data_IF_050760909122
#
_entry.id   IF_050760909122
#
_cell.length_a   1.000
_cell.length_b   1.000
_cell.length_c   1.000
_cell.angle_alpha   90.00
_cell.angle_beta   90.00
_cell.angle_gamma   90.00
#
_symmetry.space_group_name_H-M   'P 1'
#
loop_
_entity.id
_entity.type
_entity.pdbx_description
1 polymer ?
#
# COMPACT_ATOMS: atom_id res chain seq x y z
N UNK A 1 24.03 -11.68 20.40
CA UNK A 1 23.48 -10.92 21.13
C UNK A 1 23.42 -9.84 19.79
N UNK A 2 24.87 -9.12 19.24
CA UNK A 2 25.26 -7.94 18.16
C UNK A 2 24.18 -8.10 16.96
N UNK A 3 23.53 -8.92 16.82
CA UNK A 3 22.35 -9.44 15.49
C UNK A 3 21.29 -8.93 15.90
N UNK A 4 20.68 -9.12 17.01
CA UNK A 4 19.38 -9.26 17.40
C UNK A 4 19.56 -7.22 17.34
N UNK A 5 20.71 -6.39 18.15
CA UNK A 5 20.48 -5.43 18.03
C UNK A 5 20.64 -4.36 17.04
N UNK A 6 21.04 -5.16 16.25
CA UNK A 6 21.59 -4.03 14.51
C UNK A 6 20.06 -4.53 13.87
N UNK A 7 19.30 -5.80 13.94
CA UNK A 7 17.57 -6.01 13.54
C UNK A 7 16.79 -4.76 14.20
N UNK A 8 17.01 -4.58 15.37
CA UNK A 8 16.11 -3.69 16.05
C UNK A 8 16.31 -2.32 15.21
N UNK A 9 17.73 -1.81 15.11
CA UNK A 9 18.00 -0.68 14.61
C UNK A 9 17.69 -0.31 13.22
N UNK A 10 17.83 -1.38 12.39
CA UNK A 10 17.24 -1.11 10.97
C UNK A 10 16.06 -1.00 10.85
N UNK A 11 15.13 -1.63 11.88
CA UNK A 11 13.74 -1.85 11.99
C UNK A 11 12.72 -0.29 12.54
N UNK A 12 13.60 0.43 13.78
CA UNK A 12 13.91 1.73 14.02
C UNK A 12 13.77 2.88 12.76
N UNK A 13 14.98 2.61 12.66
CA UNK A 13 15.16 3.37 11.16
C UNK A 13 14.56 3.34 10.26
N UNK A 14 14.16 2.36 9.65
CA UNK A 14 12.92 2.26 8.51
C UNK A 14 11.64 2.65 8.99
N UNK A 15 10.94 2.20 10.20
CA UNK A 15 9.85 3.40 11.00
C UNK A 15 10.16 4.93 11.07
N UNK A 16 10.90 5.19 11.54
CA UNK A 16 11.53 6.57 11.13
C UNK A 16 11.31 7.60 10.28
N UNK A 17 11.65 6.65 9.03
CA UNK A 17 12.02 7.10 7.50
C UNK A 17 10.43 7.31 7.13
N UNK A 18 9.45 6.22 7.32
CA UNK A 18 8.50 6.05 7.10
C UNK A 18 7.53 7.06 7.75
N UNK A 19 7.65 6.98 8.84
CA UNK A 19 6.90 8.52 9.63
C UNK A 19 6.98 9.90 9.43
N UNK A 20 8.83 9.83 8.82
CA UNK A 20 8.66 11.02 8.21
C UNK A 20 8.52 11.68 6.78
N UNK A 21 8.02 10.32 6.19
CA UNK A 21 7.61 10.39 4.59
C UNK A 21 6.11 11.08 4.54
N UNK A 22 5.28 10.61 5.88
CA UNK A 22 4.11 10.13 6.19
C UNK A 22 3.67 11.95 6.68
N UNK A 23 4.58 12.78 7.58
CA UNK A 23 4.62 13.67 7.72
C UNK A 23 4.50 14.63 7.00
N UNK A 24 5.62 14.69 6.08
CA UNK A 24 6.12 15.51 4.72
C UNK A 24 4.21 15.21 3.93
N UNK A 25 3.68 14.39 3.56
CA UNK A 25 2.86 14.28 3.01
C UNK A 25 1.80 14.87 3.89
N UNK A 26 1.74 15.01 4.63
CA UNK A 26 0.51 15.45 5.90
C UNK A 26 1.09 17.22 5.83
N UNK A 27 2.19 17.68 5.00
CA UNK A 27 2.25 19.19 5.03
C UNK A 27 1.70 19.73 3.75
N UNK A 28 1.51 19.03 2.47
CA UNK A 28 1.04 19.25 1.23
C UNK A 28 -0.36 19.23 1.40
N UNK A 29 -1.28 20.42 0.73
CA UNK A 29 -2.13 20.16 0.53
C UNK A 29 -3.57 18.99 0.49
N UNK A 30 -4.32 18.49 1.38
CA UNK A 30 -4.85 17.40 0.89
C UNK A 30 -4.17 16.39 1.32
N UNK A 31 -3.24 16.57 2.31
CA UNK A 31 -2.13 15.43 2.69
C UNK A 31 -3.25 14.33 3.52
N UNK A 32 -3.88 14.56 4.17
CA UNK A 32 -4.85 13.57 5.11
C UNK A 32 -5.24 12.39 3.96
N UNK A 33 -6.13 13.76 2.75
CA UNK A 33 -6.49 12.22 1.63
C UNK A 33 -5.51 11.57 1.14
N UNK A 34 -4.62 11.91 0.59
CA UNK A 34 -3.49 11.36 0.14
C UNK A 34 -3.07 10.26 0.80
N UNK A 35 -2.73 10.43 2.03
CA UNK A 35 -2.48 9.05 3.30
C UNK A 35 -3.25 8.29 3.11
N UNK A 36 -5.23 8.61 2.82
CA UNK A 36 -5.94 7.81 3.37
C UNK A 36 -6.00 6.90 2.00
N UNK A 37 -5.90 7.65 0.48
CA UNK A 37 -5.80 7.06 -0.50
C UNK A 37 -4.64 6.21 -0.42
N UNK A 38 -3.45 6.16 0.21
CA UNK A 38 -2.06 5.53 0.22
C UNK A 38 -2.21 3.98 1.12
N UNK A 39 -3.16 4.16 2.15
CA UNK A 39 -3.32 3.41 3.09
C UNK A 39 -4.26 2.37 2.40
N UNK A 40 -5.38 3.11 1.83
CA UNK A 40 -6.39 1.86 0.81
C UNK A 40 -6.05 1.78 0.19
N UNK A 41 -5.07 1.74 -1.40
CA UNK A 41 -4.24 1.13 -2.15
C UNK A 41 -3.46 0.17 -1.78
N UNK A 42 -2.84 0.36 -0.71
CA UNK A 42 -1.70 -0.93 0.30
C UNK A 42 -2.83 -1.97 0.69
N UNK A 43 -3.48 -1.91 1.39
CA UNK A 43 -4.20 -2.43 1.72
C UNK A 43 -5.04 -3.29 0.73
N UNK A 44 -5.55 -2.82 -0.46
CA UNK A 44 -5.94 -3.63 -1.51
C UNK A 44 -5.14 -4.13 -2.25
N UNK A 45 -3.66 -4.16 -2.21
CA UNK A 45 -2.65 -4.91 -2.72
C UNK A 45 -2.45 -5.87 -1.86
N UNK A 46 -1.95 -5.68 -0.60
CA UNK A 46 -2.11 -6.98 -0.01
C UNK A 46 -3.09 -7.96 -0.07
N UNK A 47 -4.48 -7.56 0.18
CA UNK A 47 -5.52 -8.50 0.65
C UNK A 47 -5.57 -9.05 -0.91
N UNK A 48 -5.64 -8.36 -2.32
CA UNK A 48 -5.71 -9.05 -3.71
C UNK A 48 -4.29 -10.07 -3.66
N UNK A 49 -3.23 -9.61 -3.54
CA UNK A 49 -2.28 -10.67 -2.93
C UNK A 49 -2.32 -11.84 -2.34
N UNK A 50 -2.64 -12.01 -1.19
CA UNK A 50 -2.55 -12.89 -0.76
C UNK A 50 -3.96 -13.91 -1.25
N UNK A 51 -5.16 -13.31 -1.91
CA UNK A 51 -6.56 -14.22 -2.23
C UNK A 51 -5.91 -14.52 -3.93
N UNK A 52 -5.36 -13.74 -4.46
CA UNK A 52 -5.06 -14.25 -5.94
C UNK A 52 -4.05 -15.43 -5.76
N UNK A 53 -3.12 -15.25 -4.74
CA UNK A 53 -1.45 -15.99 -4.66
C UNK A 53 -2.22 -17.12 -3.95
N UNK A 54 -3.38 -17.29 -2.91
CA UNK A 54 -3.51 -18.86 -2.51
C UNK A 54 -4.83 -19.22 -3.33
N UNK A 55 -5.54 -18.54 -4.22
CA UNK A 55 -6.50 -19.38 -5.28
C UNK A 55 -5.44 -20.00 -6.49
N UNK A 56 -4.87 -18.99 -7.33
CA UNK A 56 -4.30 -19.55 -8.77
C UNK A 56 -3.18 -20.67 -8.13
N UNK A 57 -2.31 -19.97 -6.89
CA UNK A 57 -0.79 -20.80 -6.44
C UNK A 57 -0.03 -20.71 -7.78
N UNK A 58 0.76 -21.09 -7.94
CA UNK A 58 1.96 -21.02 -8.68
C UNK A 58 3.44 -21.33 -8.44
N UNK A 59 4.33 -20.47 -9.32
CA UNK A 59 5.82 -20.47 -9.06
C UNK A 59 5.81 -19.67 -7.72
N UNK A 60 6.55 -20.09 -6.74
CA UNK A 60 7.17 -19.89 -5.16
C UNK A 60 7.83 -18.75 -5.88
N UNK A 61 7.74 -17.15 -4.99
CA UNK A 61 8.49 -16.25 -5.43
C UNK A 61 9.74 -16.50 -4.72
N UNK A 62 9.85 -16.76 -3.12
CA UNK A 62 10.60 -17.06 -2.56
C UNK A 62 11.13 -17.75 -1.57
N UNK A 63 11.63 -19.30 -1.97
CA UNK A 63 11.19 -20.63 -1.48
C UNK A 63 12.04 -20.63 0.06
N UNK A 64 12.97 -20.13 0.48
CA UNK A 64 13.64 -20.18 1.22
C UNK A 64 13.24 -19.23 2.18
N UNK A 65 12.73 -17.83 2.22
CA UNK A 65 12.25 -17.01 3.01
C UNK A 65 11.17 -16.65 3.17
N UNK A 66 10.15 -16.98 2.15
CA UNK A 66 8.51 -16.87 2.39
C UNK A 66 8.06 -18.35 1.50
N UNK A 67 7.50 -19.62 2.07
CA UNK A 67 7.20 -20.43 1.18
C UNK A 67 5.98 -19.92 0.17
N UNK A 68 5.16 -19.41 1.27
CA UNK A 68 3.49 -18.84 0.73
C UNK A 68 3.71 -17.77 -0.12
N UNK A 69 4.88 -17.00 -0.52
CA UNK A 69 4.09 -15.98 -2.01
C UNK A 69 4.43 -16.56 -3.19
N UNK A 70 3.64 -16.44 -3.92
CA UNK A 70 3.84 -16.77 -5.08
C UNK A 70 3.96 -15.57 -6.50
N UNK A 71 4.14 -15.90 -7.61
CA UNK A 71 4.70 -14.57 -8.57
C UNK A 71 3.18 -14.43 -8.76
N UNK A 72 2.31 -15.06 -8.96
CA UNK A 72 0.82 -14.87 -9.42
C UNK A 72 -0.21 -14.24 -8.47
N UNK A 73 0.34 -14.01 -7.05
CA UNK A 73 -0.31 -13.10 -6.03
C UNK A 73 0.67 -11.94 -6.05
N UNK A 74 1.92 -11.74 -6.41
CA UNK A 74 2.61 -10.29 -6.48
C UNK A 74 1.90 -9.89 -8.20
N UNK A 75 1.26 -10.33 -9.00
CA UNK A 75 0.79 -9.99 -10.17
C UNK A 75 -0.57 -9.56 -9.83
N UNK A 76 -1.48 -10.47 -8.80
CA UNK A 76 -2.37 -9.84 -9.02
C UNK A 76 -2.61 -8.57 -7.41
N UNK A 77 -1.52 -8.81 -6.85
CA UNK A 77 -1.49 -7.29 -6.03
C UNK A 77 -1.02 -6.12 -6.79
N UNK A 78 0.06 -6.16 -7.83
CA UNK A 78 0.01 -5.10 -8.74
C UNK A 78 -1.41 -4.58 -9.38
N UNK A 79 -2.63 -5.48 -9.93
CA UNK A 79 -3.50 -5.75 -11.09
C UNK A 79 -4.34 -4.53 -9.55
N UNK A 80 -4.66 -4.89 -8.54
CA UNK A 80 -5.51 -4.73 -7.69
C UNK A 80 -5.24 -3.30 -7.24
N UNK A 81 -3.46 -2.80 -7.38
CA UNK A 81 -2.99 -1.86 -6.55
C UNK A 81 -3.31 -0.38 -7.63
N UNK A 82 -3.47 -0.40 -9.12
CA UNK A 82 -3.82 -0.09 -10.41
C UNK A 82 -5.01 0.01 -10.12
N UNK A 83 -5.82 -0.63 -10.53
CA UNK A 83 -7.69 -0.48 -10.16
C UNK A 83 -8.02 -0.22 -9.13
N UNK A 84 -7.55 -0.02 -7.77
CA UNK A 84 -7.77 0.61 -6.78
C UNK A 84 -7.56 2.01 -6.76
N UNK A 85 -6.07 2.12 -7.58
CA UNK A 85 -5.35 3.85 -7.63
C UNK A 85 -6.82 4.74 -8.68
N UNK A 86 -7.13 3.99 -9.73
CA UNK A 86 -7.61 4.01 -10.82
C UNK A 86 -9.18 4.17 -10.06
N UNK A 87 -9.72 3.68 -9.44
CA UNK A 87 -10.98 3.48 -8.66
C UNK A 87 -11.14 4.78 -7.85
N UNK A 88 -10.30 5.27 -6.87
CA UNK A 88 -10.25 5.93 -5.85
C UNK A 88 -10.23 7.86 -6.51
N UNK A 89 -9.19 7.65 -7.22
CA UNK A 89 -9.70 8.75 -8.16
C UNK A 89 -10.67 9.17 -9.18
N UNK A 90 -10.97 7.78 -9.67
CA UNK A 90 -12.43 7.87 -10.78
C UNK A 90 -13.45 8.83 -9.47
N UNK A 91 -13.38 8.31 -8.02
CA UNK A 91 -14.12 8.67 -7.22
C UNK A 91 -14.23 9.54 -6.93
N UNK A 92 -13.20 10.40 -6.54
CA UNK A 92 -12.64 11.64 -6.40
C UNK A 92 -12.85 12.66 -7.54
N UNK A 93 -12.81 12.38 -8.76
CA UNK A 93 -13.07 13.33 -9.96
C UNK A 93 -14.78 13.63 -10.46
N UNK A 94 -15.41 12.25 -8.89
CA UNK A 94 -16.87 12.11 -9.79
C UNK A 94 -17.31 13.28 -8.97
N UNK A 95 -16.60 13.18 -7.30
CA UNK A 95 -16.89 14.19 -6.25
C UNK A 95 -17.06 15.29 -6.86
N UNK A 96 -16.05 15.84 -7.55
CA UNK A 96 -15.13 16.96 -8.43
C UNK A 96 -16.86 17.82 -9.42
N UNK A 97 -17.40 16.70 -10.07
CA UNK A 97 -17.78 16.75 -11.47
C UNK A 97 -19.21 17.04 -10.71
N UNK A 98 -19.90 16.04 -9.91
CA UNK A 98 -21.56 16.18 -9.24
C UNK A 98 -21.38 17.47 -8.31
N UNK A 99 -20.44 18.40 -8.55
CA UNK A 99 -20.57 19.76 -7.60
C UNK A 99 -21.18 19.52 -5.78
N UNK A 100 -20.84 18.12 -5.61
CA UNK A 100 -20.42 18.09 -4.23
C UNK A 100 -19.18 18.76 -3.58
N UNK A 101 -19.25 19.58 -3.23
CA UNK A 101 -17.88 20.82 -2.71
C UNK A 101 -18.23 20.37 -1.20
N UNK A 102 -17.20 18.51 -0.76
CA UNK A 102 -16.80 18.14 0.15
C UNK A 102 -15.46 19.53 -0.05
N UNK A 103 -15.75 20.62 0.02
CA UNK A 103 -14.58 21.52 0.60
C UNK A 103 -14.17 21.10 2.05
N UNK A 104 -13.18 20.00 1.67
CA UNK A 104 -12.19 20.30 2.79
C UNK A 104 -11.42 21.40 2.70
N UNK A 105 -11.77 21.91 3.58
CA UNK A 105 -10.59 23.21 3.58
C UNK A 105 -9.77 22.52 4.67
#
# INVERSE_FOLDING_TARGET
>A
MICSGLLAGLFALALSVCLYFAALLLHQPDGHWLLLVLAAVVAACDSAAYFVGRSVGGIKLAPKISPNKTVSGSVGGIVAAIAAMVGLTSVAALQYVAGLDVTVT
#
